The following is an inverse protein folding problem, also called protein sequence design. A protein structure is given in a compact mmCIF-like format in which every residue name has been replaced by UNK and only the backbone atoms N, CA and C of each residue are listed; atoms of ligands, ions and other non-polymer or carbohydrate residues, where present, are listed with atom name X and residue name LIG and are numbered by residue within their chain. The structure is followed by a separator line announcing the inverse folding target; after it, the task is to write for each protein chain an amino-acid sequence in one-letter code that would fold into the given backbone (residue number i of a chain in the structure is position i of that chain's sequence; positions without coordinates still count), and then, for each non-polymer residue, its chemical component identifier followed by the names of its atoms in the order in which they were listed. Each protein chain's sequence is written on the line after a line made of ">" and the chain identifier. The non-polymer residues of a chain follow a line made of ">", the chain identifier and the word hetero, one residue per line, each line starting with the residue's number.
data_IF_975043631388
#
_entry.id   IF_975043631388
#
_cell.length_a   1.000
_cell.length_b   1.000
_cell.length_c   1.000
_cell.angle_alpha   90.00
_cell.angle_beta   90.00
_cell.angle_gamma   90.00
#
_symmetry.space_group_name_H-M   'P 1'
#
loop_
_entity.id
_entity.type
_entity.pdbx_description
1 polymer ?
#
# COMPACT_ATOMS: atom_id res chain seq x y z
N UNK A 1 8.39 4.66 10.18
CA UNK A 1 7.92 4.71 9.14
C UNK A 1 8.37 5.12 7.15
N UNK A 2 9.42 4.24 6.55
CA UNK A 2 9.97 5.20 5.62
C UNK A 2 9.05 4.75 4.77
N UNK A 3 8.27 5.73 4.18
CA UNK A 3 7.19 5.96 2.61
C UNK A 3 8.04 6.53 2.20
N UNK A 4 8.11 6.10 0.73
CA UNK A 4 8.30 6.44 -0.44
C UNK A 4 8.86 7.88 -0.89
N UNK A 5 9.70 8.33 -1.41
CA UNK A 5 9.56 10.01 -1.38
C UNK A 5 8.36 10.86 -2.57
N UNK A 6 7.91 10.33 -3.17
CA UNK A 6 6.60 10.31 -3.97
C UNK A 6 4.88 10.05 -2.84
N UNK A 7 5.49 9.25 -2.36
CA UNK A 7 4.23 8.84 -1.59
C UNK A 7 3.90 9.76 -0.32
N UNK A 8 5.74 10.22 0.35
CA UNK A 8 5.14 11.00 1.14
C UNK A 8 4.81 12.46 0.77
N UNK A 9 5.37 12.96 -0.64
CA UNK A 9 4.75 14.28 -1.25
C UNK A 9 2.90 14.28 -1.64
N UNK A 10 2.97 13.49 -1.85
CA UNK A 10 1.15 12.94 -2.11
C UNK A 10 0.55 13.08 -0.72
N UNK A 11 1.39 12.45 0.29
CA UNK A 11 0.77 12.33 1.72
C UNK A 11 0.63 13.99 2.51
N UNK A 12 1.89 14.80 2.02
CA UNK A 12 1.92 16.35 2.52
C UNK A 12 0.77 16.86 1.70
N UNK A 13 0.85 16.99 0.02
CA UNK A 13 -0.48 17.46 -0.46
C UNK A 13 -1.19 17.38 0.21
N UNK A 14 -1.99 15.93 0.25
CA UNK A 14 -3.45 15.25 1.68
C UNK A 14 -3.52 16.21 2.48
N UNK A 15 -2.50 16.80 3.16
CA UNK A 15 -2.36 17.20 4.46
C UNK A 15 -2.53 18.75 4.72
N UNK A 16 -2.31 19.31 3.30
CA UNK A 16 -2.16 20.84 3.10
C UNK A 16 -3.64 20.76 2.45
N UNK A 17 -3.97 19.79 1.16
CA UNK A 17 -5.26 20.32 0.39
C UNK A 17 -6.38 19.65 0.61
N UNK A 18 -7.54 19.83 0.29
CA UNK A 18 -8.07 18.91 0.60
C UNK A 18 -8.48 17.46 0.01
N UNK A 19 -7.99 17.37 -1.44
CA UNK A 19 -7.62 16.12 -2.30
C UNK A 19 -6.73 16.08 -2.97
N UNK A 20 -6.99 15.05 -4.06
CA UNK A 20 -5.64 14.85 -5.68
C UNK A 20 -5.87 14.24 -6.37
N UNK A 21 -6.25 14.44 -7.27
CA UNK A 21 -6.29 13.36 -8.80
C UNK A 21 -5.10 13.04 -9.50
N UNK A 22 -5.51 11.62 -10.14
CA UNK A 22 -4.61 11.53 -11.00
C UNK A 22 -3.79 12.57 -11.88
N UNK A 23 -4.92 13.58 -12.61
CA UNK A 23 -4.61 14.27 -13.30
C UNK A 23 -3.77 15.65 -12.73
N UNK A 24 -3.29 15.96 -11.26
CA UNK A 24 -3.30 16.98 -10.87
C UNK A 24 -1.65 16.42 -10.15
N UNK A 25 -1.76 14.75 -9.48
CA UNK A 25 -0.75 13.88 -9.18
C UNK A 25 0.02 13.91 -10.56
N UNK A 26 -0.10 13.96 -11.83
CA UNK A 26 0.71 14.01 -13.19
C UNK A 26 1.18 15.28 -13.40
N UNK A 27 -0.09 16.25 -13.08
CA UNK A 27 0.95 17.33 -14.00
C UNK A 27 1.74 18.68 -12.92
N UNK A 28 1.36 18.02 -11.61
CA UNK A 28 1.88 18.74 -10.70
C UNK A 28 3.55 18.19 -10.19
N UNK A 29 2.76 17.07 -9.91
CA UNK A 29 4.15 16.11 -9.24
C UNK A 29 4.87 15.35 -10.19
N UNK A 30 4.64 14.97 -11.22
CA UNK A 30 4.84 14.11 -11.94
C UNK A 30 4.66 12.28 -11.54
N UNK A 31 3.46 12.63 -11.09
CA UNK A 31 3.43 11.21 -10.09
C UNK A 31 2.19 10.17 -11.28
N UNK A 32 2.97 9.52 -12.08
CA UNK A 32 2.18 8.70 -13.15
C UNK A 32 1.38 7.64 -12.53
N UNK A 33 1.95 7.14 -11.28
CA UNK A 33 1.07 6.09 -10.61
C UNK A 33 0.39 6.19 -9.31
N UNK A 34 -0.67 7.16 -9.23
CA UNK A 34 -0.81 7.91 -8.22
C UNK A 34 -1.59 6.48 -6.84
N UNK A 35 -2.36 5.88 -7.98
CA UNK A 35 -3.29 4.65 -6.94
C UNK A 35 -2.26 3.92 -5.93
N UNK A 36 -1.11 3.73 -6.49
CA UNK A 36 -0.03 2.81 -6.54
C UNK A 36 0.53 3.14 -4.71
N UNK A 37 0.99 4.47 -5.36
CA UNK A 37 1.42 5.67 -4.25
C UNK A 37 0.53 5.99 -3.03
N UNK A 38 -0.73 5.60 -3.07
CA UNK A 38 -1.80 5.69 -2.57
C UNK A 38 -1.98 4.80 -1.56
N UNK A 39 -1.83 3.31 -2.08
CA UNK A 39 -1.69 1.82 -1.64
C UNK A 39 -0.86 1.90 -0.63
N UNK A 40 0.68 2.42 -0.80
CA UNK A 40 1.79 2.50 -0.02
C UNK A 40 1.15 3.23 1.17
N UNK A 41 0.75 4.28 0.93
CA UNK A 41 0.12 5.53 2.46
C UNK A 41 -1.00 4.77 3.13
N UNK A 42 -1.80 4.27 2.77
CA UNK A 42 -2.74 3.17 2.94
C UNK A 42 -1.86 1.84 4.13
N UNK A 43 -1.06 1.38 3.20
CA UNK A 43 -0.63 0.28 4.22
C UNK A 43 0.57 0.33 5.22
N UNK A 44 1.00 1.74 5.09
CA UNK A 44 1.79 2.62 5.98
C UNK A 44 0.42 3.25 7.43
N UNK A 45 -0.68 2.67 7.62
CA UNK A 45 -1.78 3.12 7.51
C UNK A 45 -2.43 4.06 8.18
N UNK A 46 -2.12 5.11 7.31
CA UNK A 46 -2.89 6.44 7.11
C UNK A 46 -4.53 5.78 6.52
N UNK A 47 -5.41 6.52 6.82
CA UNK A 47 -6.67 6.41 6.51
C UNK A 47 -7.32 7.50 5.50
N UNK A 48 -6.85 6.89 4.00
CA UNK A 48 -7.38 7.62 2.80
C UNK A 48 -8.64 7.15 2.29
N UNK A 49 -9.49 8.06 1.81
CA UNK A 49 -10.65 7.95 1.29
C UNK A 49 -10.51 8.10 -0.30
N UNK A 50 -11.35 7.04 -0.79
CA UNK A 50 -11.44 7.46 -2.46
C UNK A 50 -13.01 7.50 -2.84
N UNK A 51 -13.42 9.00 -3.75
CA UNK A 51 -14.37 9.34 -3.68
C UNK A 51 -14.53 9.43 -5.12
N UNK A 52 -15.24 8.72 -6.10
CA UNK A 52 -15.73 8.92 -7.13
C UNK A 52 -16.58 10.16 -7.58
N UNK A 53 -15.83 10.93 -8.55
CA UNK A 53 -16.62 11.74 -9.15
C UNK A 53 -16.88 11.72 -11.04
N UNK A 54 -17.54 13.02 -11.03
CA UNK A 54 -18.15 13.07 -12.76
C UNK A 54 -17.52 14.72 -13.07
N UNK A 55 -16.69 14.51 -13.76
CA UNK A 55 -16.25 16.23 -15.24
C UNK A 55 -17.64 16.92 -15.61
N UNK A 56 -17.47 17.80 -16.12
CA UNK A 56 -18.19 18.64 -16.91
C UNK A 56 -18.72 17.89 -18.08
N UNK A 57 -17.71 17.40 -18.68
CA UNK A 57 -18.00 16.29 -19.33
C UNK A 57 -18.73 15.06 -19.55
N UNK A 58 -19.12 14.85 -18.64
CA UNK A 58 -19.41 13.36 -17.79
C UNK A 58 -18.69 12.26 -17.43
N UNK A 59 -16.96 12.71 -17.73
CA UNK A 59 -16.13 11.51 -17.43
C UNK A 59 -15.93 11.41 -15.81
N UNK A 60 -15.76 9.87 -16.16
CA UNK A 60 -15.80 9.40 -14.50
C UNK A 60 -14.03 9.81 -13.88
N UNK A 61 -14.17 10.30 -12.78
CA UNK A 61 -12.60 10.30 -12.28
C UNK A 61 -12.37 10.51 -10.50
N UNK A 62 -11.26 9.37 -9.90
CA UNK A 62 -11.13 9.61 -9.11
C UNK A 62 -10.35 10.50 -7.89
N UNK A 63 -10.99 11.05 -6.89
CA UNK A 63 -10.61 11.73 -6.19
C UNK A 63 -10.28 11.66 -4.35
N UNK A 64 -8.83 11.30 -3.87
CA UNK A 64 -8.48 10.93 -2.77
C UNK A 64 -8.12 12.15 -1.51
N UNK A 65 -8.20 11.79 -0.64
CA UNK A 65 -8.49 12.45 0.18
C UNK A 65 -8.43 11.53 1.99
N UNK A 66 -7.63 12.72 2.39
CA UNK A 66 -7.62 11.96 3.71
C UNK A 66 -9.18 12.04 4.70
N UNK A 67 -8.98 10.77 5.75
CA UNK A 67 -10.20 11.17 6.95
C UNK A 67 -10.53 12.60 7.37
N UNK A 68 -11.67 12.65 7.48
CA UNK A 68 -11.73 13.41 8.53
C UNK A 68 -10.90 13.37 10.10
N UNK A 69 -11.08 11.92 10.35
CA UNK A 69 -10.12 11.78 11.48
C UNK A 69 -9.10 11.85 11.40
N UNK A 70 -8.52 11.16 10.25
CA UNK A 70 -7.22 11.10 9.81
C UNK A 70 -6.15 13.01 9.31
N UNK A 71 -7.19 13.33 9.30
CA UNK A 71 -6.59 14.95 9.35
C UNK A 71 -6.29 15.45 10.61
N UNK A 72 -6.78 15.19 11.27
CA UNK A 72 -7.10 15.85 12.90
C UNK A 72 -5.56 14.53 13.34
N UNK A 73 -5.63 13.60 13.46
CA UNK A 73 -4.26 13.17 14.00
C UNK A 73 -2.52 12.70 13.04
N UNK A 74 -1.40 13.41 13.30
CA UNK A 74 -0.17 13.49 12.93
C UNK A 74 0.47 11.99 12.52
N UNK A 75 -0.06 11.24 13.27
CA UNK A 75 0.37 9.80 12.90
C UNK A 75 -0.46 8.85 11.83
N UNK A 76 -0.36 7.80 11.55
CA UNK A 76 -1.05 6.51 11.03
C UNK A 76 -1.95 6.37 11.81
N UNK A 77 -3.58 6.16 11.46
CA UNK A 77 -4.16 5.42 12.82
C UNK A 77 -4.55 4.00 12.80
N UNK A 78 -4.24 3.78 11.51
CA UNK A 78 -4.22 2.46 11.89
C UNK A 78 -3.29 1.36 11.37
N UNK A 79 -2.90 0.20 11.94
CA UNK A 79 -2.19 -0.47 12.30
C UNK A 79 -1.11 -0.66 10.63
N UNK A 80 0.14 -0.36 10.66
CA UNK A 80 0.50 -0.62 8.91
C UNK A 80 0.38 -2.15 9.01
N UNK A 81 -0.14 -2.20 7.83
CA UNK A 81 -0.53 -3.52 6.85
C UNK A 81 1.21 -3.90 6.34
N UNK A 82 1.93 -4.61 6.70
CA UNK A 82 3.02 -5.72 5.87
C UNK A 82 2.11 -5.85 4.50
N UNK A 83 3.51 -5.25 3.71
CA UNK A 83 3.21 -5.62 2.51
C UNK A 83 3.13 -7.10 2.29
N UNK A 84 2.18 -7.86 1.05
CA UNK A 84 2.47 -9.28 1.18
C UNK A 84 3.63 -9.58 0.07
N UNK A 85 4.37 -10.25 0.40
CA UNK A 85 5.85 -10.42 -0.17
C UNK A 85 4.81 -11.97 -1.23
N UNK A 86 5.42 -11.89 -2.35
CA UNK A 86 5.38 -13.08 -3.28
C UNK A 86 6.89 -13.63 -2.65
N UNK A 87 6.93 -14.45 -1.66
CA UNK A 87 7.93 -15.42 -1.78
C UNK A 87 8.16 -16.57 -2.81
N UNK A 88 9.11 -16.69 -3.47
CA UNK A 88 9.47 -18.07 -4.16
C UNK A 88 9.51 -18.84 -3.27
N UNK A 89 9.17 -20.67 -3.39
CA UNK A 89 9.90 -21.50 -3.01
C UNK A 89 11.19 -22.06 -3.01
N UNK A 90 12.03 -21.12 -3.72
CA UNK A 90 13.84 -21.47 -2.93
C UNK A 90 13.87 -20.62 -1.73
N UNK A 91 13.38 -19.10 -2.04
CA UNK A 91 13.45 -18.44 -0.76
C UNK A 91 12.80 -19.00 0.49
N UNK A 92 11.60 -19.53 0.31
CA UNK A 92 11.26 -20.45 1.61
C UNK A 92 12.22 -21.19 2.16
N UNK A 93 13.15 -22.33 1.65
CA UNK A 93 13.68 -23.35 1.56
C UNK A 93 15.28 -22.49 2.04
N UNK A 94 15.41 -21.36 1.29
CA UNK A 94 16.67 -20.89 2.02
C UNK A 94 16.65 -20.15 3.65
N UNK A 95 15.25 -19.40 3.80
CA UNK A 95 14.79 -19.03 4.85
C UNK A 95 14.63 -20.18 5.96
N UNK A 96 14.18 -21.59 5.56
CA UNK A 96 13.82 -22.12 6.59
C UNK A 96 15.31 -23.10 7.07
N UNK A 97 16.38 -22.85 5.70
CA UNK A 97 17.65 -23.46 6.30
C UNK A 97 18.12 -22.71 7.11
N UNK A 98 18.47 -21.20 7.00
CA UNK A 98 18.97 -20.45 7.97
C UNK A 98 18.29 -20.58 9.44
N UNK A 99 17.22 -21.00 9.81
CA UNK A 99 16.46 -20.66 10.76
C UNK A 99 16.96 -22.08 11.32
N UNK A 100 17.27 -23.51 11.39
CA UNK A 100 17.77 -24.00 11.29
C UNK A 100 16.60 -24.98 11.32
N UNK A 101 15.87 -24.75 10.89
CA UNK A 101 14.56 -26.31 10.66
C UNK A 101 15.71 -27.42 10.03
N UNK A 102 15.67 -28.96 10.48
CA UNK A 102 15.51 -30.01 10.00
C UNK A 102 15.04 -30.22 8.60
N UNK A 103 15.58 -30.43 7.32
CA UNK A 103 14.75 -30.94 6.88
C UNK A 103 13.67 -31.71 6.10
N UNK A 104 13.41 -32.63 7.63
CA UNK A 104 11.94 -33.29 7.62
C UNK A 104 10.97 -32.89 8.12
N UNK A 105 10.73 -31.36 8.80
CA UNK A 105 10.21 -30.38 9.27
C UNK A 105 9.59 -29.99 8.03
N UNK A 106 10.60 -29.29 6.91
CA UNK A 106 10.49 -28.59 5.52
C UNK A 106 9.49 -29.60 5.03
N UNK A 107 10.11 -31.08 4.53
CA UNK A 107 9.34 -31.61 3.97
C UNK A 107 7.52 -32.20 3.95
N UNK A 108 7.61 -31.98 5.66
CA UNK A 108 6.29 -32.39 6.02
C UNK A 108 5.38 -30.97 5.77
N UNK A 109 5.78 -29.64 6.08
CA UNK A 109 5.04 -28.60 6.31
C UNK A 109 4.86 -28.40 4.34
N UNK A 110 5.35 -28.67 3.34
CA UNK A 110 5.65 -28.65 2.24
C UNK A 110 4.37 -29.60 1.76
N UNK A 111 4.27 -30.92 1.94
CA UNK A 111 3.36 -31.95 2.21
C UNK A 111 1.97 -31.42 2.36
N UNK A 112 1.62 -30.61 3.41
CA UNK A 112 1.08 -30.05 4.24
C UNK A 112 0.22 -28.96 3.43
N UNK A 113 0.94 -28.19 2.95
CA UNK A 113 0.30 -27.13 1.77
C UNK A 113 -0.53 -27.37 0.46
N UNK A 114 0.46 -28.14 0.38
CA UNK A 114 -0.42 -29.20 -1.25
C UNK A 114 -1.38 -29.56 -0.95
N UNK A 115 -1.42 -30.41 0.40
CA UNK A 115 -2.86 -31.08 0.36
C UNK A 115 -4.20 -29.93 0.80
N UNK A 116 -3.56 -28.35 1.28
CA UNK A 116 -4.53 -27.78 1.40
C UNK A 116 -4.92 -26.85 0.68
N UNK A 117 -4.12 -26.74 -0.44
CA UNK A 117 -4.12 -26.09 -2.11
C UNK A 117 -5.65 -26.90 -2.77
#
# INVERSE_FOLDING_TARGET
>A
MNLPLQSRTVLSHLRAESHITSWQAEGVYRIRRLASRIDEIVAAGYDVIKTEAKDATGQRYIRYSLSATQKRYAGPINPPRAKCIRLTVEHIEETMRDLGHCECAIDRLISRLKETA
#
